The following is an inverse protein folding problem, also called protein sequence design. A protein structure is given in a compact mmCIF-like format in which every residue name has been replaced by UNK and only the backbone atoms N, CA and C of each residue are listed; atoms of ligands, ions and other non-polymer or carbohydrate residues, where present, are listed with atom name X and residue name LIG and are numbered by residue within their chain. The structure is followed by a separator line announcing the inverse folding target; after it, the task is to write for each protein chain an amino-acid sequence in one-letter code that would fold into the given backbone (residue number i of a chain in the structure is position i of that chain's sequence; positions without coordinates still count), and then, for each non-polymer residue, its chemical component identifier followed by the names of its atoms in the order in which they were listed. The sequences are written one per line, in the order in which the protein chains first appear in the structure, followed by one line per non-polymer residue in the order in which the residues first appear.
data_IF_091428108367
#
_entry.id   IF_091428108367
#
_cell.length_a   1.000
_cell.length_b   1.000
_cell.length_c   1.000
_cell.angle_alpha   90.00
_cell.angle_beta   90.00
_cell.angle_gamma   90.00
#
_symmetry.space_group_name_H-M   'P 1'
#
loop_
_entity.id
_entity.type
_entity.pdbx_description
1 polymer ?
#
# COMPACT_ATOMS: atom_id res chain seq x y z
N UNK A 1 16.62 20.57 17.91
CA UNK A 1 15.76 19.35 19.04
C UNK A 1 14.15 19.70 18.90
N UNK A 2 13.72 18.40 19.08
CA UNK A 2 12.01 19.00 19.32
C UNK A 2 12.00 19.39 20.63
N UNK A 3 11.34 20.18 20.93
CA UNK A 3 10.80 21.34 22.34
C UNK A 3 9.40 20.09 22.89
N UNK A 4 9.49 19.08 23.56
CA UNK A 4 8.47 18.63 24.37
C UNK A 4 8.18 19.30 25.05
N UNK A 5 6.04 19.53 24.93
CA UNK A 5 5.85 20.34 25.51
C UNK A 5 5.47 19.97 27.21
N UNK A 6 6.53 19.66 27.80
CA UNK A 6 5.99 19.33 29.28
C UNK A 6 5.23 20.13 30.45
N UNK A 7 4.43 19.30 31.15
CA UNK A 7 3.30 20.13 32.41
C UNK A 7 4.67 20.40 33.17
N UNK A 8 4.47 21.27 34.03
CA UNK A 8 4.96 21.76 35.36
C UNK A 8 5.46 20.59 36.46
N UNK A 9 4.06 19.56 36.56
CA UNK A 9 4.31 18.65 37.08
C UNK A 9 5.32 17.11 36.29
N UNK A 10 5.25 17.13 34.93
CA UNK A 10 6.80 15.98 34.22
C UNK A 10 7.85 17.02 34.42
N UNK A 11 8.23 18.41 34.45
CA UNK A 11 9.45 18.98 35.13
C UNK A 11 10.19 18.70 35.74
N UNK A 12 8.70 18.96 36.91
CA UNK A 12 9.27 18.45 38.91
C UNK A 12 10.15 16.92 38.99
N UNK A 13 9.17 16.11 37.92
CA UNK A 13 9.45 14.53 37.94
C UNK A 13 10.86 14.36 37.31
N UNK A 14 10.88 15.15 36.15
CA UNK A 14 11.91 15.18 35.56
C UNK A 14 13.35 15.11 36.38
N UNK A 15 13.59 16.59 36.82
CA UNK A 15 14.31 17.13 37.79
C UNK A 15 14.77 16.17 38.88
N UNK A 16 13.83 15.57 39.53
CA UNK A 16 14.05 14.67 40.63
C UNK A 16 14.87 13.15 39.97
N UNK A 17 14.08 12.90 39.22
CA UNK A 17 15.18 12.33 38.08
C UNK A 17 16.29 12.01 37.66
N UNK A 18 16.84 12.84 37.30
CA UNK A 18 18.17 13.28 37.04
C UNK A 18 19.15 13.48 38.12
N UNK A 19 18.10 14.26 39.21
CA UNK A 19 19.18 14.44 40.92
C UNK A 19 19.12 13.14 41.37
N UNK A 20 18.30 12.25 41.36
CA UNK A 20 18.83 10.69 41.96
C UNK A 20 19.23 9.96 40.93
N UNK A 21 19.52 9.66 39.47
CA UNK A 21 20.59 9.65 38.71
C UNK A 21 21.63 9.65 38.79
N UNK A 22 21.85 11.05 38.94
CA UNK A 22 23.92 11.68 39.49
C UNK A 22 23.93 11.07 40.71
N UNK A 23 22.98 11.13 41.63
CA UNK A 23 23.63 10.67 43.29
C UNK A 23 23.68 9.10 43.15
N UNK A 24 23.06 8.33 42.46
CA UNK A 24 23.38 7.02 42.30
C UNK A 24 24.42 6.46 41.25
N UNK A 25 24.70 7.26 40.78
CA UNK A 25 26.09 6.88 40.09
C UNK A 25 27.07 7.21 40.44
N UNK A 26 27.09 8.28 41.15
CA UNK A 26 28.29 9.20 42.18
C UNK A 26 28.40 7.91 43.37
N UNK A 27 27.16 6.90 44.23
CA UNK A 27 27.27 6.23 45.06
C UNK A 27 28.16 5.02 43.97
N UNK A 28 27.76 4.58 42.89
CA UNK A 28 28.36 3.37 42.23
C UNK A 28 29.81 3.97 42.61
N UNK A 29 30.20 4.62 41.87
CA UNK A 29 31.22 5.07 41.34
C UNK A 29 32.39 4.97 42.99
N UNK A 30 31.38 6.02 43.81
CA UNK A 30 32.36 5.43 45.51
C UNK A 30 32.29 4.04 45.54
N UNK A 31 31.48 3.07 45.71
CA UNK A 31 31.62 1.75 45.85
C UNK A 31 32.21 0.84 44.97
N UNK A 32 32.58 1.33 43.35
CA UNK A 32 33.37 0.46 42.91
C UNK A 32 34.89 0.78 43.36
N UNK A 33 35.24 2.36 43.65
CA UNK A 33 36.52 2.96 44.13
C UNK A 33 36.93 2.25 45.44
N UNK A 34 36.32 1.80 46.91
CA UNK A 34 36.37 1.22 47.73
C UNK A 34 36.67 -0.37 47.37
N UNK A 35 35.98 -0.59 46.53
CA UNK A 35 35.87 -2.46 45.96
C UNK A 35 37.51 -2.56 45.34
N UNK A 36 37.88 -1.81 44.74
CA UNK A 36 38.96 -1.39 43.90
C UNK A 36 40.70 -1.60 45.05
N UNK A 37 39.97 -0.42 46.07
CA UNK A 37 41.21 -0.39 46.92
C UNK A 37 40.79 -1.88 48.09
N UNK A 38 39.79 -2.63 48.69
CA UNK A 38 39.64 -3.58 49.23
C UNK A 38 40.85 -4.55 48.77
N UNK A 39 40.39 -4.57 46.76
CA UNK A 39 41.02 -5.63 46.29
C UNK A 39 42.62 -5.88 46.18
N UNK A 40 42.75 -4.65 46.06
CA UNK A 40 44.68 -4.23 46.02
C UNK A 40 44.76 -4.60 47.54
N UNK A 41 44.67 -4.12 48.28
CA UNK A 41 44.99 -4.07 50.24
C UNK A 41 44.48 -5.79 50.18
N UNK A 42 43.77 -6.77 49.72
CA UNK A 42 44.03 -7.96 49.35
C UNK A 42 45.04 -8.92 48.66
N UNK A 43 44.99 -8.03 47.42
CA UNK A 43 46.62 -9.09 47.13
C UNK A 43 48.21 -8.35 47.77
N UNK A 44 48.16 -7.45 48.33
CA UNK A 44 49.19 -6.63 48.71
C UNK A 44 49.76 -7.92 50.20
N UNK A 45 47.89 -7.94 50.73
CA UNK A 45 48.11 -8.81 52.05
C UNK A 45 48.87 -10.43 51.57
N UNK A 46 48.18 -10.63 50.45
CA UNK A 46 48.56 -12.31 49.74
C UNK A 46 50.27 -12.39 49.61
N UNK A 47 50.71 -11.20 48.91
CA UNK A 47 52.16 -11.40 48.56
C UNK A 47 53.15 -11.27 50.12
N UNK A 48 52.62 -10.43 51.00
CA UNK A 48 53.04 -10.74 52.25
C UNK A 48 53.15 -11.56 52.76
N UNK A 49 51.90 -12.31 52.87
CA UNK A 49 51.64 -14.03 53.56
C UNK A 49 52.53 -14.86 52.92
N UNK A 50 52.68 -14.91 51.73
CA UNK A 50 53.52 -15.31 50.47
C UNK A 50 55.67 -15.17 50.76
N UNK A 51 55.48 -13.93 51.33
CA UNK A 51 56.85 -13.80 51.70
C UNK A 51 57.54 -14.53 52.87
N UNK A 52 56.59 -14.37 53.95
CA UNK A 52 56.30 -15.00 55.23
C UNK A 52 56.89 -16.64 55.69
N UNK A 53 56.41 -17.47 54.27
CA UNK A 53 56.23 -18.34 54.00
C UNK A 53 54.87 -19.14 54.08
N UNK A 54 53.47 -18.66 54.85
CA UNK A 54 52.61 -18.63 55.08
C UNK A 54 51.73 -19.24 53.51
N UNK A 55 51.10 -20.10 53.83
CA UNK A 55 50.53 -20.36 53.15
C UNK A 55 49.18 -19.37 52.94
N UNK A 56 48.44 -19.39 51.89
CA UNK A 56 47.16 -18.64 51.86
C UNK A 56 46.16 -19.16 52.58
N UNK A 57 45.36 -18.97 53.43
CA UNK A 57 44.03 -19.03 54.13
C UNK A 57 43.18 -20.13 53.03
N UNK A 58 42.69 -21.31 53.22
CA UNK A 58 41.58 -21.60 53.03
C UNK A 58 40.45 -20.95 52.57
N UNK A 59 40.03 -21.36 51.68
CA UNK A 59 38.55 -20.06 51.54
C UNK A 59 37.04 -20.67 52.60
N UNK A 60 37.12 -20.00 53.15
CA UNK A 60 36.47 -19.79 54.34
C UNK A 60 34.97 -19.68 53.65
N UNK A 61 34.11 -21.09 53.64
CA UNK A 61 32.90 -20.83 53.03
C UNK A 61 32.04 -19.72 54.00
N UNK A 62 31.72 -18.24 53.01
CA UNK A 62 30.73 -17.52 53.51
C UNK A 62 29.54 -17.58 53.46
N UNK A 63 28.96 -17.94 54.76
CA UNK A 63 27.67 -18.66 55.15
C UNK A 63 26.88 -17.12 55.55
N UNK A 64 26.59 -16.34 54.51
CA UNK A 64 25.75 -14.87 54.68
C UNK A 64 24.60 -14.95 56.02
N UNK A 65 25.02 -14.16 57.08
CA UNK A 65 24.30 -14.13 58.28
C UNK A 65 22.96 -13.49 57.73
N UNK A 66 21.97 -14.25 58.11
CA UNK A 66 20.68 -13.43 57.24
C UNK A 66 20.55 -12.95 58.92
N UNK A 67 19.93 -11.45 59.01
CA UNK A 67 19.85 -10.92 60.32
C UNK A 67 18.18 -11.34 60.35
N UNK A 68 17.80 -11.61 61.52
CA UNK A 68 16.52 -11.77 61.83
C UNK A 68 15.68 -10.82 62.30
N UNK A 69 16.19 -9.25 62.13
CA UNK A 69 15.18 -8.36 62.22
C UNK A 69 14.45 -7.85 61.38
N UNK A 70 13.43 -7.38 61.63
CA UNK A 70 12.61 -6.49 60.41
C UNK A 70 13.44 -5.76 60.03
N UNK A 71 13.63 -5.21 58.50
CA UNK A 71 14.39 -4.35 57.94
C UNK A 71 13.35 -3.44 58.11
N UNK A 72 14.22 -1.80 58.40
CA UNK A 72 13.68 -0.40 58.41
C UNK A 72 14.02 -0.05 57.27
N UNK A 73 12.86 0.56 56.00
CA UNK A 73 13.40 1.55 54.87
C UNK A 73 12.73 2.39 55.20
N UNK A 74 13.23 3.35 55.34
CA UNK A 74 12.76 4.99 55.18
C UNK A 74 12.91 5.50 53.78
N UNK A 75 12.23 6.11 53.50
CA UNK A 75 11.89 6.25 52.49
C UNK A 75 11.35 8.04 52.37
N UNK A 76 12.28 8.80 51.54
CA UNK A 76 12.34 10.35 51.19
C UNK A 76 10.46 10.75 50.45
N UNK A 77 9.47 11.53 50.94
CA UNK A 77 8.81 11.74 50.29
C UNK A 77 8.97 12.57 49.23
N UNK A 78 8.12 12.61 48.13
CA UNK A 78 8.28 13.36 46.75
C UNK A 78 8.86 14.98 46.82
N UNK A 79 8.32 15.35 47.56
CA UNK A 79 8.49 17.08 48.41
C UNK A 79 9.74 16.98 48.81
N UNK A 80 10.05 16.07 49.20
CA UNK A 80 11.57 16.18 50.08
C UNK A 80 12.73 15.94 49.22
N UNK A 81 12.45 15.14 47.83
CA UNK A 81 13.12 14.72 46.68
C UNK A 81 13.35 15.96 45.66
N UNK A 82 12.32 16.61 45.92
CA UNK A 82 12.05 17.61 44.75
C UNK A 82 12.63 19.08 45.57
N UNK A 83 12.49 19.38 46.59
CA UNK A 83 13.55 19.78 47.11
C UNK A 83 14.94 20.33 47.13
N UNK A 84 15.56 18.86 47.05
CA UNK A 84 17.19 18.64 46.82
C UNK A 84 17.12 18.58 45.14
N UNK A 85 16.38 18.16 44.58
CA UNK A 85 16.43 18.49 43.08
C UNK A 85 16.77 19.83 42.97
N UNK A 86 15.77 20.76 43.66
CA UNK A 86 15.73 22.17 43.15
C UNK A 86 16.88 22.64 43.51
N UNK A 87 17.72 22.51 44.72
CA UNK A 87 18.73 23.00 45.28
C UNK A 87 20.28 22.50 44.18
N UNK A 88 20.18 21.45 44.05
CA UNK A 88 21.21 20.33 43.14
C UNK A 88 21.14 20.92 41.60
N UNK A 89 20.00 21.47 40.96
CA UNK A 89 19.67 21.49 39.85
C UNK A 89 19.19 22.91 39.70
N UNK A 90 19.77 23.68 39.86
CA UNK A 90 18.95 25.16 39.36
C UNK A 90 18.66 25.34 38.19
N UNK A 91 18.90 24.84 37.00
CA UNK A 91 18.44 24.80 35.79
C UNK A 91 17.02 24.32 35.08
N UNK A 92 16.63 24.49 33.98
CA UNK A 92 15.36 23.82 33.53
C UNK A 92 15.81 22.58 33.09
N UNK A 93 15.04 21.09 33.34
CA UNK A 93 15.55 19.77 33.10
C UNK A 93 14.68 19.68 31.68
N UNK A 94 15.40 19.23 30.24
CA UNK A 94 14.48 18.62 29.43
C UNK A 94 14.77 17.25 29.59
N UNK A 95 13.84 16.45 28.17
CA UNK A 95 14.00 14.79 28.85
C UNK A 95 15.11 14.62 28.31
N UNK A 96 15.76 14.63 27.38
CA UNK A 96 16.93 14.14 26.97
C UNK A 96 18.00 13.91 28.25
N UNK A 97 17.62 15.62 29.06
CA UNK A 97 19.04 15.41 30.07
C UNK A 97 19.19 14.36 30.86
N UNK A 98 18.31 13.95 31.15
CA UNK A 98 18.48 12.57 31.91
C UNK A 98 19.27 11.31 32.05
N UNK A 99 19.19 11.39 30.16
CA UNK A 99 20.33 10.32 30.05
C UNK A 99 21.48 10.29 29.66
N UNK A 100 22.43 9.26 29.98
CA UNK A 100 23.93 9.66 29.34
C UNK A 100 23.90 10.10 28.00
N UNK A 101 25.09 10.05 27.11
CA UNK A 101 25.18 10.44 26.05
C UNK A 101 25.52 9.30 25.25
N UNK A 102 26.11 8.19 26.46
CA UNK A 102 26.36 6.48 26.17
C UNK A 102 24.79 6.14 25.56
N UNK A 103 23.65 6.24 26.55
CA UNK A 103 22.77 5.66 26.66
C UNK A 103 22.00 6.45 25.20
N UNK A 104 21.93 7.43 24.94
CA UNK A 104 21.21 8.21 23.68
C UNK A 104 21.55 7.42 22.78
N UNK A 105 22.92 7.62 22.53
CA UNK A 105 23.89 6.83 21.50
C UNK A 105 23.45 5.23 20.95
N UNK A 106 23.33 4.33 22.18
CA UNK A 106 22.93 3.24 22.28
C UNK A 106 21.60 2.63 21.38
N UNK A 107 20.70 4.22 21.90
CA UNK A 107 19.29 3.86 22.18
C UNK A 107 18.83 4.29 20.45
N UNK A 108 19.93 5.67 19.51
CA UNK A 108 19.96 5.71 18.49
C UNK A 108 19.92 4.20 17.36
N UNK A 109 21.64 3.73 18.05
CA UNK A 109 21.88 2.46 17.31
C UNK A 109 20.95 1.30 17.39
N UNK A 110 20.43 1.47 18.41
CA UNK A 110 19.04 -0.08 18.98
C UNK A 110 18.15 0.26 17.37
N UNK A 111 16.99 1.94 17.71
CA UNK A 111 16.43 2.10 16.72
C UNK A 111 16.64 2.03 15.31
N UNK A 112 17.99 2.37 14.90
CA UNK A 112 18.11 2.21 13.54
C UNK A 112 18.03 0.92 12.96
N UNK A 113 19.08 0.10 13.89
CA UNK A 113 18.98 -1.97 13.95
C UNK A 113 17.05 -2.17 13.54
N UNK A 114 16.30 -1.92 14.69
CA UNK A 114 15.11 -1.56 14.36
C UNK A 114 14.10 -1.69 12.97
N UNK A 115 14.55 -0.47 12.76
CA UNK A 115 14.70 0.03 11.13
C UNK A 115 15.17 -0.70 9.73
N UNK A 116 16.18 -1.17 10.44
CA UNK A 116 17.27 -2.12 9.11
C UNK A 116 16.34 -3.40 8.97
N UNK A 117 15.74 -4.01 10.31
CA UNK A 117 15.13 -4.93 10.41
C UNK A 117 13.91 -5.01 9.75
N UNK A 118 12.77 -4.03 10.16
CA UNK A 118 11.64 -3.93 9.56
C UNK A 118 11.65 -3.86 8.01
N UNK A 119 12.99 -2.95 7.40
CA UNK A 119 12.85 -2.76 6.06
C UNK A 119 13.51 -3.98 5.22
N UNK A 120 14.59 -5.20 5.74
CA UNK A 120 14.59 -5.76 5.41
C UNK A 120 13.71 -6.93 4.56
N UNK A 121 12.78 -6.89 5.72
CA UNK A 121 10.91 -7.66 5.19
C UNK A 121 10.69 -7.50 4.09
N UNK A 122 10.72 -6.23 3.95
CA UNK A 122 9.89 -5.57 2.31
C UNK A 122 10.95 -5.47 1.18
N UNK A 123 12.39 -5.64 1.54
CA UNK A 123 13.58 -5.25 0.06
C UNK A 123 13.50 -6.79 -0.32
N UNK A 124 13.31 -5.92 -1.64
CA UNK A 124 13.28 -6.67 -2.96
C UNK A 124 15.02 -7.39 -3.10
N UNK A 125 15.03 -8.32 -3.32
CA UNK A 125 16.31 -8.81 -4.21
C UNK A 125 16.31 -8.53 -6.09
N UNK A 126 17.54 -8.83 -6.06
CA UNK A 126 18.23 -8.68 -7.28
C UNK A 126 16.88 -8.96 -8.62
N UNK A 127 16.83 -10.43 -7.93
CA UNK A 127 15.78 -11.58 -8.96
C UNK A 127 14.43 -10.65 -8.77
N UNK A 128 14.78 -10.61 -7.65
CA UNK A 128 12.93 -10.12 -7.28
C UNK A 128 12.47 -8.62 -7.99
N UNK A 129 14.06 -7.92 -8.76
CA UNK A 129 13.34 -6.65 -9.36
C UNK A 129 13.66 -7.16 -10.91
N UNK A 130 14.98 -8.28 -11.29
CA UNK A 130 14.69 -8.72 -12.75
C UNK A 130 13.94 -9.01 -13.24
N UNK A 131 13.19 -10.05 -12.75
CA UNK A 131 12.06 -10.75 -13.02
C UNK A 131 10.80 -10.25 -13.75
N UNK A 132 10.28 -9.13 -12.63
CA UNK A 132 9.28 -8.05 -13.67
C UNK A 132 9.98 -7.36 -14.56
N UNK A 133 10.83 -6.61 -14.26
CA UNK A 133 11.67 -6.00 -15.95
C UNK A 133 11.80 -6.70 -16.68
N UNK A 134 12.30 -8.11 -17.13
CA UNK A 134 11.86 -9.40 -17.97
C UNK A 134 10.41 -9.52 -18.27
N UNK A 135 9.42 -9.62 -17.60
CA UNK A 135 8.02 -9.67 -17.98
C UNK A 135 7.69 -8.35 -18.50
N UNK A 136 7.77 -7.29 -17.78
CA UNK A 136 7.28 -6.17 -18.49
C UNK A 136 8.08 -5.75 -20.11
N UNK A 137 8.93 -6.16 -20.04
CA UNK A 137 9.79 -6.03 -21.44
C UNK A 137 9.23 -7.29 -22.48
N UNK A 138 8.83 -8.36 -21.68
CA UNK A 138 7.96 -9.29 -23.02
C UNK A 138 6.71 -9.25 -22.90
N UNK A 139 6.13 -8.31 -22.27
CA UNK A 139 4.59 -8.08 -22.31
C UNK A 139 4.76 -7.19 -23.42
N UNK A 140 5.69 -5.91 -23.01
CA UNK A 140 5.65 -4.78 -23.96
C UNK A 140 6.12 -5.19 -25.53
N UNK A 141 6.77 -6.10 -25.95
CA UNK A 141 7.21 -6.70 -27.23
C UNK A 141 6.17 -7.61 -27.48
N UNK A 142 5.33 -8.13 -26.80
CA UNK A 142 4.32 -9.04 -27.63
C UNK A 142 3.35 -7.58 -27.76
N UNK A 143 2.93 -6.82 -27.18
CA UNK A 143 1.97 -5.52 -27.58
C UNK A 143 2.70 -5.03 -28.84
N UNK A 144 3.98 -4.66 -28.97
CA UNK A 144 4.32 -3.87 -30.53
C UNK A 144 5.03 -4.98 -31.32
N UNK A 145 4.78 -5.93 -31.35
CA UNK A 145 4.62 -6.76 -32.39
C UNK A 145 3.47 -7.73 -32.72
N UNK A 146 2.33 -7.80 -31.94
CA UNK A 146 0.99 -8.23 -32.06
C UNK A 146 -0.38 -7.47 -31.65
N UNK A 147 -0.01 -6.78 -30.93
CA UNK A 147 -1.27 -6.14 -30.66
C UNK A 147 -1.11 -4.57 -31.38
N UNK A 148 -2.55 -3.65 -31.27
CA UNK A 148 -2.99 -2.37 -31.69
C UNK A 148 -3.33 -2.71 -33.14
N UNK A 149 -3.15 -1.44 -33.67
CA UNK A 149 -3.41 -1.50 -35.19
C UNK A 149 -1.93 -1.02 -35.94
N UNK A 150 -1.65 -2.14 -36.49
CA UNK A 150 0.09 -2.09 -36.21
C UNK A 150 0.16 -1.65 -38.23
N UNK A 151 -0.56 -1.15 -38.98
CA UNK A 151 -0.44 -0.70 -40.36
C UNK A 151 -1.47 0.09 -40.69
N UNK A 152 -1.13 1.36 -41.37
CA UNK A 152 -2.58 1.74 -42.32
C UNK A 152 -2.79 1.22 -43.82
N UNK A 153 -3.39 0.36 -43.96
CA UNK A 153 -3.21 0.27 -45.44
C UNK A 153 -4.83 0.88 -46.16
N UNK A 154 -4.44 1.65 -46.98
CA UNK A 154 -5.52 2.71 -47.90
C UNK A 154 -6.18 3.51 -47.00
N UNK A 155 -5.34 4.35 -46.07
CA UNK A 155 -6.03 5.20 -45.06
C UNK A 155 -6.51 4.56 -44.19
N UNK A 156 -7.17 3.16 -43.95
CA UNK A 156 -8.30 2.48 -43.07
C UNK A 156 -7.10 1.76 -42.07
N UNK A 157 -7.07 1.54 -40.88
CA UNK A 157 -6.54 0.97 -39.62
C UNK A 157 -6.73 -0.28 -39.29
N UNK A 158 -5.38 -1.00 -40.07
CA UNK A 158 -5.02 -2.72 -39.89
C UNK A 158 -5.32 -3.54 -38.84
N UNK A 159 -6.39 -3.95 -38.08
CA UNK A 159 -5.90 -4.65 -36.72
C UNK A 159 -4.82 -5.42 -36.51
N UNK A 160 -3.78 -5.77 -35.72
CA UNK A 160 -2.75 -6.66 -35.32
C UNK A 160 -3.48 -8.05 -35.53
N UNK A 161 -2.36 -9.10 -35.88
CA UNK A 161 -2.60 -10.75 -35.61
C UNK A 161 -3.35 -10.95 -34.54
N UNK A 162 -2.59 -10.42 -33.12
CA UNK A 162 -3.64 -10.83 -32.06
C UNK A 162 -4.84 -10.13 -32.17
N UNK A 163 -5.43 -9.28 -32.52
CA UNK A 163 -6.87 -8.05 -32.71
C UNK A 163 -7.80 -9.30 -33.54
N UNK A 164 -6.91 -9.71 -34.58
CA UNK A 164 -7.45 -10.64 -35.46
C UNK A 164 -7.98 -12.20 -34.95
N UNK A 165 -7.09 -12.47 -34.26
CA UNK A 165 -7.31 -13.84 -33.50
C UNK A 165 -8.40 -13.43 -32.53
N UNK A 166 -8.41 -12.85 -31.58
CA UNK A 166 -9.69 -12.30 -30.62
C UNK A 166 -10.81 -12.03 -31.39
N UNK A 167 -10.80 -11.51 -32.66
CA UNK A 167 -11.73 -11.08 -33.25
C UNK A 167 -12.29 -12.34 -33.73
N UNK A 168 -11.59 -12.89 -34.27
CA UNK A 168 -12.30 -14.51 -34.42
C UNK A 168 -12.70 -15.52 -33.60
N UNK A 169 -12.54 -15.26 -32.04
CA UNK A 169 -13.00 -15.97 -31.29
C UNK A 169 -14.46 -15.10 -31.15
N UNK A 170 -14.95 -14.19 -30.54
CA UNK A 170 -15.64 -13.59 -30.50
C UNK A 170 -16.65 -13.97 -31.70
N UNK A 171 -16.56 -13.79 -32.88
CA UNK A 171 -16.97 -13.92 -34.55
C UNK A 171 -18.03 -14.98 -33.94
N UNK A 172 -17.33 -16.13 -33.37
CA UNK A 172 -17.54 -17.98 -33.56
C UNK A 172 -18.55 -17.96 -32.03
N UNK A 173 -18.34 -17.22 -30.93
CA UNK A 173 -19.11 -17.39 -30.00
C UNK A 173 -20.07 -16.63 -30.34
N UNK A 174 -20.15 -15.78 -30.74
CA UNK A 174 -21.74 -14.80 -31.20
C UNK A 174 -21.40 -14.45 -32.32
N UNK A 175 -22.38 -15.28 -33.88
CA UNK A 175 -22.63 -14.91 -34.73
C UNK A 175 -24.08 -14.36 -34.82
N UNK A 176 -24.19 -13.50 -36.06
CA UNK A 176 -25.21 -12.78 -36.13
C UNK A 176 -26.65 -12.89 -36.09
N UNK A 177 -26.97 -14.38 -36.22
CA UNK A 177 -28.38 -15.06 -36.01
C UNK A 177 -28.48 -14.53 -34.18
N UNK A 178 -27.25 -15.42 -33.59
CA UNK A 178 -27.38 -15.24 -31.93
C UNK A 178 -27.35 -13.46 -31.47
N UNK A 179 -26.68 -12.80 -31.78
CA UNK A 179 -26.97 -11.13 -31.67
C UNK A 179 -28.26 -10.90 -31.63
N UNK A 180 -29.26 -11.38 -32.89
CA UNK A 180 -29.93 -10.47 -33.14
C UNK A 180 -31.18 -11.18 -32.23
N UNK A 181 -30.98 -12.43 -31.95
CA UNK A 181 -31.97 -12.76 -30.61
C UNK A 181 -31.70 -12.09 -29.74
N UNK A 182 -30.23 -11.91 -28.83
CA UNK A 182 -30.55 -11.64 -27.62
C UNK A 182 -30.53 -10.08 -28.03
N UNK A 183 -30.53 -9.26 -28.76
CA UNK A 183 -31.27 -7.87 -29.13
C UNK A 183 -32.82 -7.84 -29.22
N UNK A 184 -33.56 -9.09 -29.63
CA UNK A 184 -34.84 -8.84 -29.24
C UNK A 184 -35.16 -9.50 -27.32
N UNK A 185 -34.62 -10.05 -26.83
CA UNK A 185 -34.11 -10.15 -25.67
C UNK A 185 -34.24 -9.84 -24.27
N UNK A 186 -33.03 -8.43 -24.79
CA UNK A 186 -32.92 -7.52 -23.60
C UNK A 186 -32.85 -6.03 -24.56
N UNK A 187 -33.98 -5.49 -24.38
CA UNK A 187 -34.23 -4.25 -24.77
C UNK A 187 -34.02 -3.41 -23.53
N UNK A 188 -33.06 -2.05 -23.50
CA UNK A 188 -32.96 -1.06 -22.43
C UNK A 188 -33.90 -0.07 -22.52
N UNK A 189 -33.77 0.78 -21.31
CA UNK A 189 -33.96 2.23 -21.35
C UNK A 189 -33.47 3.24 -22.00
N UNK A 190 -31.61 2.92 -21.95
CA UNK A 190 -30.76 3.68 -22.37
C UNK A 190 -29.81 3.51 -23.29
N UNK A 191 -30.79 3.02 -24.46
CA UNK A 191 -30.44 3.03 -26.01
C UNK A 191 -31.19 3.48 -27.16
N UNK A 192 -31.21 4.73 -26.31
CA UNK A 192 -31.68 5.49 -27.05
C UNK A 192 -30.09 6.71 -28.43
N UNK A 193 -30.72 6.52 -29.82
CA UNK A 193 -29.99 6.09 -30.81
C UNK A 193 -29.39 8.24 -31.47
N UNK A 194 -30.70 9.18 -30.75
CA UNK A 194 -30.27 10.06 -30.87
C UNK A 194 -31.19 11.09 -30.15
N UNK A 195 -31.40 12.11 -30.05
CA UNK A 195 -32.40 13.47 -28.99
C UNK A 195 -33.67 13.34 -29.42
N UNK A 196 -34.20 13.37 -30.47
CA UNK A 196 -35.91 12.96 -31.06
C UNK A 196 -36.48 12.63 -29.75
N UNK A 197 -36.36 11.88 -28.97
CA UNK A 197 -37.17 11.25 -27.92
C UNK A 197 -36.47 11.40 -26.85
N UNK A 198 -35.92 12.87 -26.27
CA UNK A 198 -35.06 12.56 -25.02
C UNK A 198 -35.63 14.09 -24.91
N UNK A 199 -35.94 14.37 -23.41
CA UNK A 199 -36.57 15.59 -22.89
C UNK A 199 -35.01 16.28 -22.81
N UNK A 200 -34.00 16.46 -22.79
CA UNK A 200 -32.81 17.27 -22.75
C UNK A 200 -31.78 16.81 -23.81
N UNK A 201 -31.40 17.59 -24.51
CA UNK A 201 -30.69 17.57 -25.88
C UNK A 201 -29.17 16.87 -25.45
N UNK A 202 -28.21 15.56 -25.66
CA UNK A 202 -27.25 15.28 -25.05
C UNK A 202 -26.34 15.90 -26.49
N UNK A 203 -25.52 16.29 -26.14
CA UNK A 203 -24.42 16.25 -27.51
C UNK A 203 -23.48 15.22 -27.53
N UNK A 204 -23.43 14.94 -29.00
CA UNK A 204 -23.20 13.62 -29.17
C UNK A 204 -23.94 12.73 -29.15
N UNK A 205 -25.17 12.58 -28.93
CA UNK A 205 -25.93 11.49 -28.92
C UNK A 205 -26.34 11.22 -30.23
N UNK A 206 -25.96 10.44 -30.70
CA UNK A 206 -26.36 9.97 -32.15
C UNK A 206 -26.54 8.07 -32.69
N UNK A 207 -26.79 7.86 -33.47
CA UNK A 207 -26.44 6.44 -33.64
C UNK A 207 -25.27 5.68 -33.94
N UNK A 208 -23.98 6.89 -34.23
CA UNK A 208 -22.91 6.19 -34.17
C UNK A 208 -22.20 6.25 -32.95
N UNK A 209 -22.43 7.46 -32.06
CA UNK A 209 -22.03 7.84 -30.83
C UNK A 209 -22.82 7.43 -29.46
N UNK A 210 -23.92 6.48 -29.59
CA UNK A 210 -24.96 6.53 -28.41
C UNK A 210 -24.33 5.81 -27.51
N UNK A 211 -23.42 4.77 -27.98
CA UNK A 211 -22.79 3.46 -26.66
C UNK A 211 -21.73 4.40 -26.60
N UNK A 212 -20.82 5.45 -26.81
CA UNK A 212 -20.46 6.09 -26.29
C UNK A 212 -20.27 7.25 -25.29
N UNK A 213 -21.45 7.60 -25.48
CA UNK A 213 -21.88 8.92 -24.11
C UNK A 213 -22.77 7.88 -23.08
N UNK A 214 -23.45 6.97 -23.84
CA UNK A 214 -24.30 6.27 -22.02
C UNK A 214 -23.56 5.55 -21.68
N UNK A 215 -23.41 5.54 -20.14
CA UNK A 215 -22.77 5.36 -19.22
C UNK A 215 -24.05 3.49 -19.02
N UNK A 216 -24.91 3.26 -19.41
CA UNK A 216 -25.43 1.98 -19.65
C UNK A 216 -24.50 1.00 -20.13
N UNK A 217 -23.72 1.54 -21.81
CA UNK A 217 -22.84 0.40 -22.29
C UNK A 217 -21.52 0.47 -22.09
N UNK A 218 -21.11 0.97 -20.93
CA UNK A 218 -20.06 0.53 -20.63
C UNK A 218 -19.76 -0.45 -19.90
N UNK A 219 -19.00 -1.08 -20.34
CA UNK A 219 -18.66 -2.66 -19.69
C UNK A 219 -18.57 -2.85 -18.00
N UNK A 220 -18.40 -2.03 -17.39
CA UNK A 220 -17.99 -1.74 -16.03
C UNK A 220 -18.67 -0.75 -15.69
N UNK A 221 -19.36 0.70 -15.89
CA UNK A 221 -20.10 1.29 -15.49
C UNK A 221 -21.36 1.20 -15.76
N UNK A 222 -21.87 0.16 -16.89
CA UNK A 222 -22.72 -0.09 -17.23
C UNK A 222 -23.99 -1.03 -16.02
N UNK A 223 -22.91 -1.83 -15.63
CA UNK A 223 -23.52 -2.66 -13.99
C UNK A 223 -24.02 -1.55 -12.49
N UNK A 224 -23.60 -0.60 -12.78
CA UNK A 224 -24.50 0.50 -11.95
C UNK A 224 -25.26 1.59 -12.55
N UNK A 225 -24.56 2.24 -13.58
CA UNK A 225 -25.62 3.51 -14.15
C UNK A 225 -26.72 2.58 -15.16
N UNK A 226 -26.16 1.72 -16.14
CA UNK A 226 -27.30 0.46 -16.60
C UNK A 226 -28.29 0.01 -15.91
N UNK A 227 -28.17 -0.67 -14.73
CA UNK A 227 -29.17 -1.12 -14.13
C UNK A 227 -30.01 -0.21 -12.70
N UNK A 228 -29.32 1.02 -12.33
CA UNK A 228 -30.29 1.72 -12.03
C UNK A 228 -31.31 2.65 -13.26
N UNK A 229 -30.53 2.55 -14.71
CA UNK A 229 -31.48 3.21 -15.94
C UNK A 229 -32.44 2.04 -16.14
N UNK A 230 -32.46 0.85 -16.05
CA UNK A 230 -33.45 0.26 -15.98
C UNK A 230 -34.02 -0.19 -14.64
N UNK A 231 -33.84 -0.02 -13.59
CA UNK A 231 -34.91 0.51 -12.61
C UNK A 231 -36.00 1.80 -12.10
N UNK A 232 -35.18 2.50 -13.08
CA UNK A 232 -35.27 3.76 -12.71
C UNK A 232 -36.39 4.46 -13.95
N UNK A 233 -36.55 3.26 -15.73
CA UNK A 233 -37.04 4.00 -17.00
C UNK A 233 -35.36 5.12 -17.38
N UNK A 234 -34.76 5.44 -16.87
CA UNK A 234 -34.18 6.40 -17.54
C UNK A 234 -32.58 6.42 -18.80
N UNK A 235 -31.99 7.12 -18.64
CA UNK A 235 -30.75 7.15 -19.43
C UNK A 235 -30.23 8.08 -19.11
N UNK A 236 -29.25 7.33 -18.48
CA UNK A 236 -27.86 8.44 -17.89
C UNK A 236 -26.58 8.27 -18.87
N UNK A 237 -26.16 9.43 -18.90
CA UNK A 237 -25.57 10.55 -20.44
C UNK A 237 -24.03 10.67 -19.28
N UNK A 238 -23.16 11.09 -20.23
CA UNK A 238 -21.58 12.12 -20.07
C UNK A 238 -21.78 12.28 -21.54
N UNK A 239 -22.15 13.83 -22.13
CA UNK A 239 -21.99 14.15 -23.38
C UNK A 239 -20.54 14.64 -23.90
N UNK A 240 -20.33 14.72 -25.25
CA UNK A 240 -19.18 15.50 -25.16
C UNK A 240 -18.05 17.13 -24.76
N UNK A 241 -18.75 17.38 -24.42
CA UNK A 241 -19.18 18.66 -23.26
C UNK A 241 -18.64 18.17 -22.24
N UNK A 242 -18.75 16.98 -20.98
CA UNK A 242 -18.43 16.45 -20.04
C UNK A 242 -20.01 16.91 -19.52
N UNK A 243 -20.96 17.16 -19.78
CA UNK A 243 -22.19 17.38 -19.19
C UNK A 243 -22.92 15.65 -18.65
N UNK A 244 -22.95 15.63 -17.25
CA UNK A 244 -23.70 14.27 -16.48
C UNK A 244 -25.19 14.73 -16.74
N UNK A 245 -25.91 13.95 -17.69
CA UNK A 245 -27.12 14.29 -18.27
C UNK A 245 -28.20 13.00 -17.48
N UNK A 246 -29.14 13.13 -16.76
CA UNK A 246 -30.07 11.69 -16.49
C UNK A 246 -31.34 11.98 -17.08
N UNK A 247 -32.13 11.39 -17.50
CA UNK A 247 -33.23 11.98 -18.63
C UNK A 247 -34.37 10.45 -18.69
N UNK A 248 -35.69 10.59 -18.72
CA UNK A 248 -36.44 9.75 -19.04
C UNK A 248 -36.67 9.27 -21.13
N UNK A 249 -36.62 8.50 -21.36
CA UNK A 249 -36.44 8.02 -22.82
C UNK A 249 -38.48 7.64 -23.00
N UNK A 250 -38.75 8.89 -23.12
CA UNK A 250 -40.50 8.12 -23.44
C UNK A 250 -40.70 7.11 -24.04
N UNK A 251 -40.51 6.81 -25.59
CA UNK A 251 -40.79 5.89 -26.35
C UNK A 251 -39.70 4.26 -25.86
N UNK A 252 -38.98 4.63 -24.99
CA UNK A 252 -37.94 2.82 -23.82
C UNK A 252 -39.04 2.82 -22.64
N UNK A 253 -39.59 3.74 -21.91
CA UNK A 253 -40.46 3.91 -20.64
C UNK A 253 -40.91 2.42 -20.09
N UNK A 254 -41.55 1.63 -21.13
CA UNK A 254 -41.96 0.17 -20.88
C UNK A 254 -40.84 -0.90 -21.09
N UNK A 255 -39.80 -0.40 -21.20
CA UNK A 255 -38.68 -1.59 -21.38
C UNK A 255 -38.14 -1.42 -19.83
N UNK A 256 -38.39 -0.59 -18.84
CA UNK A 256 -37.95 -0.50 -17.29
C UNK A 256 -38.38 -1.73 -16.86
N UNK A 257 -37.22 -2.46 -15.70
CA UNK A 257 -37.50 -3.99 -15.35
C UNK A 257 -37.90 -3.25 -14.03
N UNK A 258 -39.04 -5.04 -13.98
CA UNK A 258 -39.51 -4.87 -12.54
C UNK A 258 -38.93 -5.40 -11.29
N UNK A 259 -37.33 -5.33 -11.30
CA UNK A 259 -36.48 -5.50 -10.08
C UNK A 259 -35.04 -5.67 -10.59
N UNK A 260 -34.57 -5.89 -9.24
CA UNK A 260 -33.27 -5.96 -9.45
C UNK A 260 -32.39 -7.08 -10.62
N UNK A 261 -33.10 -8.53 -10.26
CA UNK A 261 -32.10 -9.43 -11.29
C UNK A 261 -32.52 -9.76 -12.98
N UNK A 262 -33.91 -8.65 -12.99
CA UNK A 262 -34.09 -8.99 -14.16
C UNK A 262 -33.49 -7.21 -15.10
N UNK A 263 -33.08 -6.41 -13.89
CA UNK A 263 -32.52 -5.06 -14.65
C UNK A 263 -31.11 -5.81 -15.19
N UNK A 264 -30.26 -6.26 -13.61
CA UNK A 264 -28.54 -6.93 -13.84
C UNK A 264 -28.83 -7.64 -15.54
N UNK A 265 -30.02 -8.59 -15.35
CA UNK A 265 -29.89 -9.78 -16.81
C UNK A 265 -29.93 -9.18 -18.05
N UNK A 266 -31.28 -8.26 -17.90
CA UNK A 266 -30.88 -7.17 -19.08
C UNK A 266 -29.88 -6.59 -19.58
N UNK A 267 -29.11 -5.84 -19.05
CA UNK A 267 -28.20 -5.35 -19.17
C UNK A 267 -26.98 -6.16 -19.47
N UNK A 268 -26.75 -7.28 -18.98
CA UNK A 268 -25.66 -8.00 -19.28
C UNK A 268 -25.79 -8.98 -20.52
N UNK A 269 -26.97 -9.28 -20.63
CA UNK A 269 -27.46 -9.85 -22.25
C UNK A 269 -27.43 -8.55 -23.05
N UNK A 270 -27.49 -7.41 -22.90
CA UNK A 270 -27.98 -6.45 -24.15
C UNK A 270 -26.21 -6.15 -24.52
N UNK A 271 -25.35 -5.94 -23.50
CA UNK A 271 -24.26 -5.96 -23.40
C UNK A 271 -22.93 -6.89 -24.43
N UNK A 272 -23.70 -8.18 -24.29
CA UNK A 272 -23.47 -9.26 -25.00
C UNK A 272 -23.78 -8.87 -26.49
N UNK A 273 -24.75 -8.01 -26.72
CA UNK A 273 -25.46 -8.10 -28.23
C UNK A 273 -24.42 -6.78 -28.95
N UNK A 274 -24.26 -6.21 -27.98
CA UNK A 274 -23.04 -4.71 -28.44
C UNK A 274 -21.44 -5.18 -28.39
N UNK A 275 -21.47 -6.65 -28.57
CA UNK A 275 -19.63 -6.38 -28.62
C UNK A 275 -19.34 -7.13 -29.88
N UNK A 276 -20.34 -7.52 -30.36
CA UNK A 276 -19.82 -8.17 -32.25
C UNK A 276 -20.84 -6.69 -33.20
N UNK A 277 -21.57 -5.95 -32.42
CA UNK A 277 -22.17 -4.83 -33.75
C UNK A 277 -21.21 -4.23 -34.18
N UNK A 278 -21.17 -3.39 -35.26
CA UNK A 278 -20.86 -2.27 -35.75
C UNK A 278 -20.54 -1.22 -34.58
N UNK A 279 -19.34 -0.40 -34.18
CA UNK A 279 -18.74 0.10 -33.44
C UNK A 279 -20.00 0.17 -32.11
N UNK A 280 -19.45 -0.93 -31.28
CA UNK A 280 -20.17 -1.81 -30.62
C UNK A 280 -19.72 -1.64 -29.05
N UNK A 281 -19.41 -2.14 -28.12
CA UNK A 281 -19.57 -2.06 -26.87
C UNK A 281 -18.22 -0.94 -26.45
N UNK A 282 -18.05 0.06 -26.14
CA UNK A 282 -16.74 0.87 -25.39
C UNK A 282 -16.05 -0.08 -24.85
N UNK A 283 -14.59 0.40 -25.14
CA UNK A 283 -14.07 0.85 -24.00
C UNK A 283 -13.88 0.86 -22.58
N UNK A 284 -14.03 0.07 -21.41
CA UNK A 284 -14.26 0.53 -19.79
C UNK A 284 -13.85 1.51 -19.37
N UNK A 285 -14.49 2.20 -19.02
CA UNK A 285 -14.52 3.81 -18.91
C UNK A 285 -14.44 5.07 -19.90
N UNK A 286 -14.52 4.45 -20.91
CA UNK A 286 -14.16 5.25 -22.30
C UNK A 286 -14.78 7.00 -22.06
N UNK A 287 -16.00 6.15 -21.66
CA UNK A 287 -17.03 7.60 -21.46
C UNK A 287 -16.37 8.39 -20.76
N UNK A 288 -15.94 8.30 -19.39
CA UNK A 288 -15.57 9.49 -18.72
C UNK A 288 -14.21 10.69 -19.45
N UNK A 289 -13.80 10.10 -20.31
CA UNK A 289 -12.55 11.21 -21.02
C UNK A 289 -13.77 12.38 -21.65
N UNK A 290 -14.67 12.19 -21.67
CA UNK A 290 -15.45 13.64 -21.83
C UNK A 290 -15.59 14.12 -21.19
N UNK A 291 -14.95 14.03 -19.82
CA UNK A 291 -14.55 15.04 -18.92
C UNK A 291 -13.43 15.81 -19.35
N UNK A 292 -12.22 15.63 -19.99
CA UNK A 292 -10.77 15.98 -20.00
C UNK A 292 -10.52 16.72 -21.32
N UNK A 293 -11.36 17.91 -21.49
CA UNK A 293 -11.20 18.87 -22.10
C UNK A 293 -10.33 19.68 -22.11
N UNK A 294 -9.10 18.81 -22.08
CA UNK A 294 -7.64 19.31 -21.97
C UNK A 294 -6.54 18.54 -22.90
N UNK A 295 -5.44 19.05 -23.22
CA UNK A 295 -4.65 18.72 -23.95
C UNK A 295 -4.86 19.19 -25.30
N UNK A 296 -3.80 18.83 -26.19
CA UNK A 296 -3.56 19.27 -27.61
C UNK A 296 -2.35 18.24 -27.93
N UNK A 297 -3.02 17.09 -29.26
CA UNK A 297 -2.48 15.94 -28.57
C UNK A 297 -2.62 16.08 -30.72
N UNK A 298 -1.89 15.27 -31.62
CA UNK A 298 -1.75 15.38 -33.10
C UNK A 298 -1.84 16.89 -33.50
N UNK A 299 -1.44 16.81 -35.45
CA UNK A 299 -1.72 17.64 -35.82
C UNK A 299 -2.48 18.73 -35.92
N UNK A 300 -3.68 17.96 -35.41
CA UNK A 300 -5.21 18.72 -35.74
C UNK A 300 -5.40 19.19 -34.17
N UNK A 301 -4.61 19.44 -33.13
CA UNK A 301 -4.62 19.65 -31.94
C UNK A 301 -5.85 19.09 -31.03
N UNK A 302 -6.21 17.93 -31.49
CA UNK A 302 -7.48 17.42 -30.39
C UNK A 302 -7.22 17.33 -28.78
N UNK A 303 -8.34 17.47 -28.18
CA UNK A 303 -8.35 17.30 -26.71
C UNK A 303 -8.76 16.13 -26.56
N UNK A 304 -8.45 15.75 -25.16
CA UNK A 304 -8.23 14.00 -24.38
C UNK A 304 -9.76 13.72 -24.98
N UNK A 305 -10.91 14.19 -25.08
CA UNK A 305 -11.78 13.63 -25.13
C UNK A 305 -12.43 13.53 -26.39
N UNK A 306 -12.27 14.38 -28.01
CA UNK A 306 -12.05 14.37 -29.17
C UNK A 306 -10.82 13.53 -29.24
N UNK A 307 -9.97 13.39 -28.91
CA UNK A 307 -9.09 11.85 -29.17
C UNK A 307 -9.63 10.97 -29.36
N UNK A 308 -10.14 10.47 -28.37
CA UNK A 308 -11.20 9.53 -27.39
C UNK A 308 -12.51 8.59 -28.32
N UNK A 309 -12.80 9.73 -28.96
CA UNK A 309 -14.00 10.59 -30.06
C UNK A 309 -13.35 9.25 -30.88
N UNK A 310 -12.34 10.17 -31.37
CA UNK A 310 -11.57 9.55 -33.18
C UNK A 310 -11.27 8.14 -32.72
N UNK A 311 -10.61 7.41 -31.71
CA UNK A 311 -10.21 6.07 -31.48
C UNK A 311 -11.67 5.66 -31.37
N UNK A 312 -12.41 5.45 -30.72
CA UNK A 312 -13.79 4.83 -30.93
C UNK A 312 -14.31 4.76 -32.13
N UNK A 313 -14.23 6.29 -32.80
CA UNK A 313 -14.39 5.98 -34.44
C UNK A 313 -14.19 5.23 -35.18
N UNK A 314 -12.54 5.35 -35.52
CA UNK A 314 -11.88 3.81 -35.69
C UNK A 314 -11.74 2.51 -35.65
N UNK A 315 -12.77 2.15 -34.10
CA UNK A 315 -12.79 0.91 -34.04
C UNK A 315 -12.21 0.49 -32.53
N UNK A 316 -11.50 1.35 -31.73
CA UNK A 316 -10.93 0.92 -30.29
C UNK A 316 -12.36 1.12 -29.77
N UNK A 317 -12.64 0.04 -29.56
CA UNK A 317 -14.05 -1.13 -28.58
C UNK A 317 -13.54 -2.14 -28.09
N UNK A 318 -14.37 -2.48 -27.33
CA UNK A 318 -14.16 -3.94 -26.32
C UNK A 318 -13.74 -5.02 -27.06
N UNK A 319 -13.80 -5.42 -27.89
CA UNK A 319 -13.10 -6.20 -29.02
C UNK A 319 -11.34 -6.38 -28.79
N UNK A 320 -11.33 -4.56 -29.50
CA UNK A 320 -9.63 -4.20 -29.05
C UNK A 320 -8.80 -4.07 -27.94
N UNK A 321 -9.97 -4.19 -26.70
CA UNK A 321 -9.40 -3.62 -25.40
C UNK A 321 -9.20 -5.45 -25.25
N UNK A 322 -10.01 -5.95 -25.50
CA UNK A 322 -10.12 -7.06 -24.68
C UNK A 322 -8.48 -7.93 -25.49
N UNK A 323 -8.50 -7.96 -26.73
CA UNK A 323 -7.02 -8.40 -27.68
C UNK A 323 -5.55 -7.56 -27.11
N UNK A 324 -5.63 -6.34 -26.35
CA UNK A 324 -4.23 -5.32 -26.10
C UNK A 324 -4.33 -5.82 -24.96
N UNK A 325 -5.87 -6.54 -23.92
CA UNK A 325 -5.07 -7.24 -22.56
C UNK A 325 -4.18 -8.34 -22.60
N UNK A 326 -4.13 -9.26 -23.86
CA UNK A 326 -3.68 -10.23 -23.30
C UNK A 326 -1.90 -10.06 -23.61
N UNK A 327 -1.40 -9.21 -23.75
CA UNK A 327 0.26 -9.17 -23.42
C UNK A 327 -0.24 -8.16 -21.88
N UNK A 328 -0.87 -8.05 -20.98
CA UNK A 328 -1.11 -7.50 -19.96
C UNK A 328 -0.90 -8.41 -18.73
N UNK A 329 -2.05 -9.60 -19.46
CA UNK A 329 -2.16 -10.46 -18.65
C UNK A 329 -0.90 -11.30 -18.63
N UNK A 330 -0.41 -11.56 -19.69
CA UNK A 330 1.03 -12.41 -19.75
C UNK A 330 1.76 -11.91 -19.00
N UNK A 331 2.38 -10.63 -19.16
CA UNK A 331 2.96 -9.52 -18.28
C UNK A 331 2.75 -10.50 -16.28
N UNK A 332 1.60 -10.20 -15.97
CA UNK A 332 0.85 -10.98 -14.79
C UNK A 332 1.42 -12.18 -14.44
N UNK A 333 1.08 -12.53 -15.34
CA UNK A 333 0.83 -14.24 -15.03
C UNK A 333 2.52 -14.35 -14.75
N UNK A 334 3.57 -14.19 -15.97
CA UNK A 334 4.84 -14.19 -15.63
C UNK A 334 5.95 -14.04 -14.50
N UNK A 335 5.18 -13.21 -14.26
CA UNK A 335 5.39 -12.34 -12.65
C UNK A 335 4.93 -13.12 -11.30
N UNK A 336 3.78 -13.59 -11.53
CA UNK A 336 2.95 -14.43 -10.59
C UNK A 336 3.46 -16.20 -10.25
N UNK A 337 3.99 -15.81 -11.63
CA UNK A 337 4.26 -18.04 -11.76
C UNK A 337 5.85 -17.79 -11.05
N UNK A 338 6.74 -16.69 -11.73
CA UNK A 338 8.04 -16.93 -11.32
C UNK A 338 8.12 -16.25 -9.41
N UNK A 339 7.36 -15.25 -9.05
CA UNK A 339 7.28 -15.61 -7.72
C UNK A 339 6.80 -16.55 -6.78
N UNK A 340 5.64 -16.92 -7.38
CA UNK A 340 5.27 -18.60 -6.76
C UNK A 340 6.90 -19.60 -6.50
N UNK A 341 7.28 -19.69 -7.24
CA UNK A 341 8.48 -20.65 -7.79
C UNK A 341 9.47 -20.44 -6.67
N UNK A 342 10.32 -18.82 -7.04
CA UNK A 342 10.70 -18.53 -6.20
C UNK A 342 10.73 -18.59 -4.48
N UNK A 343 9.17 -17.81 -4.37
CA UNK A 343 8.98 -18.33 -2.92
C UNK A 343 9.20 -19.63 -2.14
N UNK A 344 8.93 -20.76 -2.85
CA UNK A 344 9.13 -22.55 -2.94
C UNK A 344 10.48 -22.38 -2.79
N UNK A 345 11.43 -21.86 -3.58
CA UNK A 345 12.47 -21.89 -3.13
C UNK A 345 12.83 -21.35 -2.08
N UNK A 346 12.83 -20.32 -1.49
CA UNK A 346 13.36 -20.29 -0.44
C UNK A 346 12.87 -20.38 0.99
N UNK A 347 11.66 -21.60 0.52
CA UNK A 347 11.74 -22.58 2.12
C UNK A 347 9.98 -22.18 2.12
N UNK A 348 9.14 -20.92 1.47
CA UNK A 348 7.92 -21.09 1.98
C UNK A 348 6.98 -22.06 1.62
N UNK A 349 5.93 -21.93 2.88
CA UNK A 349 5.16 -23.13 2.29
C UNK A 349 4.12 -22.78 1.51
N UNK A 350 3.16 -23.69 0.56
CA UNK A 350 2.33 -23.55 -0.82
C UNK A 350 1.60 -22.84 -0.30
N UNK A 351 1.05 -22.76 0.60
CA UNK A 351 -0.08 -21.54 0.82
C UNK A 351 0.47 -19.71 1.13
N UNK A 352 1.72 -20.10 1.40
CA UNK A 352 2.65 -18.80 1.54
C UNK A 352 3.09 -18.24 0.71
N UNK A 353 3.60 -19.37 -0.67
CA UNK A 353 4.12 -18.99 -1.98
C UNK A 353 2.68 -18.31 -2.93
N UNK A 354 1.71 -18.84 -2.50
CA UNK A 354 0.62 -18.31 -3.36
C UNK A 354 0.62 -17.28 -4.03
N UNK A 355 0.73 -16.48 -5.22
CA UNK A 355 0.70 -15.66 -5.67
C UNK A 355 -0.48 -14.56 -5.82
N UNK A 356 -1.71 -15.23 -5.06
CA UNK A 356 -3.11 -14.77 -5.07
C UNK A 356 -3.33 -12.88 -4.24
N UNK A 357 -3.61 -12.14 -4.79
CA UNK A 357 -3.78 -10.70 -4.00
C UNK A 357 -3.16 -9.81 -4.71
N UNK A 358 -3.14 -8.51 -4.64
CA UNK A 358 -2.31 -7.03 -4.65
C UNK A 358 -2.24 -6.30 -3.86
N UNK A 359 -2.69 -6.56 -2.81
CA UNK A 359 -2.32 -5.57 -1.56
C UNK A 359 -0.98 -6.20 -1.07
N UNK A 360 -0.26 -5.07 -0.53
CA UNK A 360 0.82 -4.86 -0.21
C UNK A 360 1.19 -5.06 1.41
N UNK A 361 -0.35 -5.15 2.00
CA UNK A 361 -0.46 -5.40 3.74
C UNK A 361 0.00 -7.50 3.73
N UNK A 362 -0.66 -7.80 2.72
CA UNK A 362 -0.51 -8.86 2.45
C UNK A 362 0.74 -9.86 1.52
N UNK A 363 1.15 -8.83 0.82
CA UNK A 363 1.97 -9.41 -0.05
C UNK A 363 2.89 -8.24 -0.80
N UNK A 364 3.64 -8.07 -0.14
CA UNK A 364 4.43 -6.57 -0.37
C UNK A 364 5.51 -6.86 -1.35
N UNK A 365 5.90 -7.96 -1.62
CA UNK A 365 7.20 -8.14 -2.64
C UNK A 365 6.44 -8.23 -3.61
N UNK A 366 5.01 -9.04 -3.92
CA UNK A 366 4.58 -9.63 -5.18
C UNK A 366 3.74 -8.04 -5.64
N UNK A 367 3.02 -7.19 -4.95
CA UNK A 367 2.80 -6.06 -5.19
C UNK A 367 3.58 -5.46 -5.75
N UNK A 368 4.84 -5.19 -5.46
CA UNK A 368 5.91 -3.68 -6.00
C UNK A 368 6.02 -4.68 -7.25
N UNK A 369 6.59 -5.97 -7.33
CA UNK A 369 6.65 -6.50 -8.58
C UNK A 369 6.33 -6.15 -9.71
N UNK A 370 4.37 -6.64 -9.43
CA UNK A 370 3.77 -6.48 -10.35
C UNK A 370 4.06 -4.96 -10.84
N UNK A 371 3.74 -3.75 -9.64
CA UNK A 371 4.34 -2.26 -9.89
C UNK A 371 5.78 -2.38 -11.28
N UNK A 372 6.48 -2.68 -10.91
CA UNK A 372 7.81 -2.78 -12.06
C UNK A 372 7.38 -3.16 -13.07
N UNK A 373 6.72 -4.51 -13.35
CA UNK A 373 6.56 -4.64 -14.78
C UNK A 373 5.29 -4.42 -15.57
N UNK A 374 4.73 -3.74 -14.26
CA UNK A 374 2.91 -2.97 -15.28
C UNK A 374 4.04 -1.57 -16.04
N UNK A 375 5.25 -1.12 -15.08
CA UNK A 375 5.73 0.25 -15.63
C UNK A 375 6.87 0.14 -16.11
N UNK A 376 7.60 -0.95 -16.49
CA UNK A 376 8.44 -1.32 -17.71
C UNK A 376 7.64 -1.51 -19.09
N UNK A 377 6.26 -2.89 -18.62
CA UNK A 377 5.55 -2.73 -19.64
C UNK A 377 5.09 -1.36 -20.26
N UNK A 378 4.37 -0.28 -19.80
CA UNK A 378 3.68 1.09 -20.11
C UNK A 378 4.74 2.05 -20.51
N UNK A 379 5.77 1.74 -20.13
CA UNK A 379 6.60 2.65 -20.68
C UNK A 379 7.39 2.09 -22.20
N UNK A 380 7.14 1.19 -22.54
CA UNK A 380 7.37 -0.06 -23.92
C UNK A 380 6.39 0.90 -24.73
N UNK A 381 5.10 0.76 -24.23
CA UNK A 381 3.93 0.89 -25.05
C UNK A 381 4.21 2.79 -25.07
N UNK A 382 4.32 3.67 -24.26
CA UNK A 382 4.54 5.03 -24.24
C UNK A 382 5.39 5.10 -25.53
N UNK A 383 6.28 4.49 -25.71
CA UNK A 383 7.64 4.40 -26.57
C UNK A 383 7.12 4.13 -27.56
N UNK A 384 5.92 3.03 -28.12
CA UNK A 384 5.83 2.71 -29.41
C UNK A 384 4.66 3.73 -29.76
N UNK A 385 3.70 4.34 -28.88
CA UNK A 385 2.67 5.43 -29.25
C UNK A 385 3.79 6.63 -29.62
N UNK A 386 5.06 6.98 -29.30
CA UNK A 386 5.70 7.94 -29.76
C UNK A 386 6.41 7.98 -30.94
N UNK A 387 6.80 6.56 -30.54
CA UNK A 387 7.27 6.33 -32.91
C UNK A 387 6.05 6.13 -33.90
N UNK A 388 5.21 6.09 -33.26
CA UNK A 388 4.17 5.54 -34.36
C UNK A 388 3.43 6.54 -34.70
N UNK A 389 3.17 8.25 -33.81
CA UNK A 389 2.03 8.97 -33.58
C UNK A 389 0.75 8.66 -33.80
N UNK A 390 0.49 7.22 -33.51
CA UNK A 390 -0.71 6.80 -33.89
C UNK A 390 -1.45 6.55 -32.34
N UNK A 391 -2.43 7.40 -31.81
CA UNK A 391 -3.22 6.74 -30.57
C UNK A 391 -3.79 5.73 -30.47
N UNK A 392 -4.36 5.04 -31.45
CA UNK A 392 -4.18 3.57 -31.06
C UNK A 392 -4.03 2.65 -31.50
N UNK A 393 -2.21 2.85 -30.78
CA UNK A 393 -1.51 1.94 -30.18
C UNK A 393 -1.24 1.74 -28.91
N UNK A 394 -1.94 3.05 -28.12
CA UNK A 394 -2.32 3.01 -26.81
C UNK A 394 -2.86 1.29 -25.93
N UNK A 395 -2.01 1.23 -25.35
CA UNK A 395 -2.21 -0.47 -24.67
C UNK A 395 -2.97 0.33 -23.56
N UNK A 396 -4.54 0.74 -23.84
CA UNK A 396 -5.28 0.46 -22.50
C UNK A 396 -5.33 -0.02 -21.77
N UNK A 397 -5.95 -1.56 -21.81
CA UNK A 397 -5.44 -2.32 -20.17
C UNK A 397 -4.37 -2.41 -19.88
N UNK A 398 -3.48 -2.14 -20.36
CA UNK A 398 -1.87 -1.94 -19.64
C UNK A 398 -2.04 -0.73 -19.27
N UNK A 399 -2.25 0.52 -19.35
CA UNK A 399 -2.31 1.38 -18.73
C UNK A 399 -3.60 1.42 -17.45
N UNK A 400 -4.38 1.17 -17.23
CA UNK A 400 -5.18 0.61 -16.42
C UNK A 400 -4.43 -0.11 -15.18
N UNK A 401 -3.72 -1.21 -15.57
CA UNK A 401 -3.02 -2.00 -14.91
C UNK A 401 -2.21 -1.06 -14.18
N UNK A 402 -1.39 -0.49 -14.78
CA UNK A 402 -0.30 0.18 -14.56
C UNK A 402 -0.79 1.66 -13.68
N UNK A 403 -1.67 2.21 -13.90
CA UNK A 403 -2.56 2.89 -12.89
C UNK A 403 -2.78 2.36 -11.32
N UNK A 404 -3.65 1.33 -11.74
CA UNK A 404 -4.18 0.36 -10.22
C UNK A 404 -2.72 0.07 -9.66
N UNK A 405 -1.65 -0.40 -9.81
CA UNK A 405 -0.53 -0.80 -9.05
C UNK A 405 0.46 0.08 -8.65
N UNK A 406 0.42 1.67 -9.65
CA UNK A 406 0.80 2.56 -9.16
C UNK A 406 0.03 3.41 -7.84
N UNK A 407 -1.15 3.39 -7.79
CA UNK A 407 -1.56 3.67 -6.58
C UNK A 407 -1.49 2.76 -5.29
N UNK A 408 -1.86 1.66 -5.51
CA UNK A 408 -1.34 0.66 -4.48
C UNK A 408 -0.15 0.70 -4.01
N UNK A 409 1.03 1.18 -4.82
CA UNK A 409 2.46 1.43 -4.34
C UNK A 409 2.38 2.58 -3.72
N UNK A 410 1.42 3.51 -4.18
CA UNK A 410 1.56 4.94 -3.91
C UNK A 410 1.25 5.29 -2.19
N UNK A 411 0.14 4.57 -1.79
CA UNK A 411 -0.62 3.99 -0.54
C UNK A 411 0.44 3.31 0.45
N UNK A 412 1.06 2.49 -0.08
CA UNK A 412 2.03 1.71 0.40
C UNK A 412 3.04 2.57 0.99
N UNK A 413 3.85 3.07 0.06
CA UNK A 413 5.07 4.12 0.61
C UNK A 413 4.86 5.71 1.32
N UNK A 414 3.46 6.29 1.16
CA UNK A 414 3.05 7.07 1.87
C UNK A 414 2.60 7.41 2.88
N UNK A 415 1.88 6.02 3.23
CA UNK A 415 0.58 5.65 4.62
C UNK A 415 0.94 4.63 5.04
N UNK A 416 1.04 2.80 4.34
CA UNK A 416 0.75 1.95 4.92
C UNK A 416 2.28 1.66 5.41
N UNK A 417 3.23 1.85 4.50
CA UNK A 417 4.38 1.48 5.33
C UNK A 417 5.09 2.01 6.55
N UNK A 418 5.30 2.98 6.34
CA UNK A 418 5.24 4.06 7.33
C UNK A 418 4.72 3.62 9.12
N UNK A 419 2.86 3.46 9.08
CA UNK A 419 2.13 3.06 10.16
C UNK A 419 2.72 1.46 10.30
N UNK A 420 3.00 0.93 9.56
CA UNK A 420 3.67 -0.46 9.95
C UNK A 420 4.73 -0.48 10.32
N UNK A 421 5.90 0.12 9.91
CA UNK A 421 7.23 0.34 10.90
C UNK A 421 7.31 1.15 12.44
N UNK A 422 5.88 2.42 12.14
CA UNK A 422 5.73 2.94 13.50
C UNK A 422 5.25 1.39 14.52
N UNK A 423 3.97 0.96 14.10
CA UNK A 423 3.54 0.27 15.14
C UNK A 423 4.53 -0.86 15.27
N UNK A 424 5.60 -1.71 14.13
CA UNK A 424 6.49 -2.53 14.95
C UNK A 424 7.82 -1.97 16.01
N UNK A 425 7.85 -0.93 15.67
CA UNK A 425 8.70 -0.22 16.81
C UNK A 425 8.48 0.68 18.15
N UNK A 426 7.05 0.36 17.96
CA UNK A 426 6.08 0.75 19.41
C UNK A 426 5.74 -0.25 20.06
N UNK A 427 5.28 -1.71 19.17
CA UNK A 427 4.92 -3.02 19.52
C UNK A 427 6.82 -3.31 20.38
N UNK A 428 7.68 -3.39 20.04
CA UNK A 428 9.19 -3.22 20.71
C UNK A 428 9.40 -2.91 21.39
N UNK A 429 9.36 -1.50 21.81
CA UNK A 429 9.45 -0.52 22.65
C UNK A 429 8.54 -0.93 23.97
N UNK A 430 7.16 -1.23 23.95
CA UNK A 430 6.20 -2.17 24.50
C UNK A 430 6.28 -3.27 25.47
N UNK A 431 6.83 -4.17 24.84
CA UNK A 431 7.45 -5.15 25.17
C UNK A 431 8.40 -5.28 25.99
N UNK A 432 9.38 -4.60 25.46
CA UNK A 432 10.98 -3.81 26.49
C UNK A 432 10.34 -3.46 27.79
N UNK A 433 9.11 -2.16 27.82
CA UNK A 433 8.68 -1.67 28.67
C UNK A 433 8.00 -2.59 29.91
N UNK A 434 7.32 -3.29 29.32
CA UNK A 434 6.89 -4.31 30.34
C UNK A 434 7.38 -5.50 31.12
N UNK A 435 8.81 -5.76 29.94
CA UNK A 435 9.55 -6.16 30.99
C UNK A 435 11.02 -5.50 32.18
N UNK A 436 10.58 -4.14 31.77
CA UNK A 436 11.38 -3.09 33.03
C UNK A 436 10.61 -3.17 33.96
N UNK A 437 9.11 -3.28 33.95
CA UNK A 437 7.82 -2.58 34.94
C UNK A 437 8.08 -4.29 36.13
N UNK A 438 7.53 -5.63 34.93
CA UNK A 438 7.94 -6.37 36.09
C UNK A 438 8.92 -6.94 36.88
N UNK A 439 10.63 -6.12 36.54
CA UNK A 439 11.50 -6.63 37.13
C UNK A 439 11.56 -5.44 38.43
N UNK A 440 10.93 -4.48 37.76
CA UNK A 440 10.70 -3.14 38.78
C UNK A 440 10.08 -3.56 40.82
N UNK A 441 8.69 -4.25 39.42
CA UNK A 441 7.92 -5.02 40.74
C UNK A 441 8.31 -6.34 41.15
N UNK A 442 9.54 -7.21 41.09
CA UNK A 442 9.72 -8.03 41.29
C UNK A 442 11.18 -7.47 42.29
N UNK A 443 12.04 -6.42 42.30
CA UNK A 443 12.37 -5.87 43.13
C UNK A 443 11.94 -5.44 44.16
N UNK A 444 11.11 -4.40 43.44
CA UNK A 444 10.30 -3.71 44.76
C UNK A 444 9.68 -4.61 45.81
N UNK A 445 9.29 -5.62 45.48
CA UNK A 445 8.79 -6.87 46.52
C UNK A 445 9.63 -7.52 47.29
N UNK A 446 10.80 -8.08 46.26
CA UNK A 446 11.82 -8.51 47.58
C UNK A 446 12.40 -7.44 48.09
N UNK A 447 12.58 -6.45 47.81
CA UNK A 447 13.03 -4.98 48.81
C UNK A 447 12.39 -5.21 50.44
N UNK A 448 10.86 -5.12 49.82
CA UNK A 448 9.68 -4.61 50.78
C UNK A 448 9.01 -6.02 51.47
N UNK A 449 9.74 -6.71 51.38
CA UNK A 449 8.75 -7.92 51.78
C UNK A 449 9.63 -7.85 53.20
N UNK A 450 9.19 -8.36 54.37
CA UNK A 450 9.28 -8.27 55.75
C UNK A 450 9.99 -6.79 56.38
N UNK A 451 9.92 -5.97 55.40
CA UNK A 451 10.18 -4.63 55.62
C UNK A 451 9.06 -3.60 56.17
N UNK A 452 9.50 -2.79 57.09
CA UNK A 452 8.55 -2.07 57.81
C UNK A 452 9.43 -0.62 57.35
N UNK A 453 7.80 0.12 56.11
CA UNK A 453 8.47 1.40 55.47
C UNK A 453 7.95 2.33 56.11
N UNK A 454 8.71 3.13 56.13
CA UNK A 454 9.01 5.05 56.89
C UNK A 454 8.88 5.60 55.88
N UNK A 455 8.13 6.39 55.75
CA UNK A 455 8.02 7.93 54.41
C UNK A 455 8.56 9.13 56.07
N UNK A 456 9.84 9.22 55.38
CA UNK A 456 10.57 10.52 55.98
C UNK A 456 10.13 11.95 54.99
N UNK A 457 9.67 12.97 55.72
CA UNK A 457 9.75 14.33 55.12
C UNK A 457 10.93 14.94 54.93
#
# INVERSE_FOLDING_TARGET
MPKYNLTDSEKDILKVIKNETEFTASVRQRNADIASGISVNISESEKLLESLGKGLPNEIPYEPVRPKAKRILEMRSFESLLEDANNNIPYEVNFLDIFTQQEIDANKERLHQLQMEFNSVYRLDKIDVLIPVIAGILGGAIDCAFGGFIRLENGKSVPGSLSKWVNGIFDKALPPDKIKELEKLAKVTYDAANNANTTVDVDGLSSYFHRLVSLGHDPILGFIFGVLDMLRGTMTTLDFKGNFVVQTVEIYSDRKAQGLFEAISKVFIHMLSDVNTPRGLPVPFMALFNKLQIGSFGTEKLNVSELVKSMYAEGYNFRHFSSMALPTMITEVVVRISYFIKRLSEGYSFKEALPVGINHEEKPKLATMLFIAHSTSSAINAGKVILTENPMDINYPQWIAFARYSLNQLKWVLYTKPKLKYKYIMDFINDEWEVIIDNSDGLWREMTNDAIIIITN
#
